data_IF_056328519355
#
_entry.id   IF_056328519355
#
_cell.length_a   1.000
_cell.length_b   1.000
_cell.length_c   1.000
_cell.angle_alpha   90.00
_cell.angle_beta   90.00
_cell.angle_gamma   90.00
#
_symmetry.space_group_name_H-M   'P 1'
#
loop_
_entity.id
_entity.type
_entity.pdbx_description
1 polymer ?
#
# COMPACT_ATOMS: atom_id res chain seq x y z
N UNK A 1 34.73 -52.43 0.03
CA UNK A 1 36.18 -51.50 -0.32
C UNK A 1 35.38 -50.65 -1.95
N UNK A 2 35.86 -49.87 -2.42
CA UNK A 2 35.51 -48.94 -3.00
C UNK A 2 36.29 -49.47 -4.89
N UNK A 3 35.31 -49.06 -5.59
CA UNK A 3 36.11 -49.34 -7.24
C UNK A 3 35.53 -48.01 -7.74
N UNK A 4 36.76 -47.19 -8.10
CA UNK A 4 36.92 -46.33 -9.61
C UNK A 4 35.60 -45.18 -10.13
N UNK A 5 36.49 -44.61 -10.50
CA UNK A 5 36.01 -43.61 -11.61
C UNK A 5 36.08 -41.69 -11.54
N UNK A 6 37.45 -41.74 -12.24
CA UNK A 6 38.04 -40.38 -12.27
C UNK A 6 37.60 -40.02 -13.60
N UNK A 7 36.99 -39.03 -14.12
CA UNK A 7 37.54 -37.98 -15.09
C UNK A 7 36.62 -37.06 -15.64
N UNK A 8 37.43 -36.41 -16.24
CA UNK A 8 36.74 -34.45 -16.31
C UNK A 8 36.70 -34.36 -18.06
N UNK A 9 35.79 -33.14 -17.95
CA UNK A 9 35.30 -32.23 -18.92
C UNK A 9 33.97 -32.55 -19.52
N UNK A 10 33.17 -31.81 -20.26
CA UNK A 10 33.23 -30.45 -20.92
C UNK A 10 31.58 -30.10 -21.11
N UNK A 11 31.39 -28.72 -21.50
CA UNK A 11 30.33 -28.14 -22.61
C UNK A 11 28.73 -28.59 -22.11
N UNK A 12 28.37 -27.50 -21.90
CA UNK A 12 28.05 -26.08 -22.73
C UNK A 12 26.24 -26.85 -23.55
N UNK A 13 25.52 -25.89 -23.29
CA UNK A 13 23.90 -25.54 -23.21
C UNK A 13 23.05 -25.52 -24.43
N UNK A 14 22.19 -26.50 -24.10
CA UNK A 14 20.66 -25.93 -25.17
C UNK A 14 20.14 -25.14 -24.68
N UNK A 15 19.78 -24.17 -25.23
CA UNK A 15 18.67 -23.38 -25.63
C UNK A 15 17.89 -23.80 -26.24
N UNK A 16 16.39 -23.79 -25.68
CA UNK A 16 14.97 -22.15 -26.50
C UNK A 16 14.25 -22.68 -25.96
N UNK A 17 12.91 -21.51 -25.78
CA UNK A 17 12.48 -20.56 -25.28
C UNK A 17 11.82 -20.26 -24.55
N UNK A 18 11.66 -19.62 -23.84
CA UNK A 18 10.36 -18.77 -22.98
C UNK A 18 10.07 -17.50 -23.70
N UNK A 19 9.01 -16.89 -23.97
CA UNK A 19 8.30 -15.66 -24.68
C UNK A 19 9.00 -14.57 -24.05
N UNK A 20 9.17 -13.77 -24.50
CA UNK A 20 9.34 -12.30 -24.56
C UNK A 20 8.86 -11.36 -24.26
N UNK A 21 9.10 -9.90 -23.45
CA UNK A 21 8.10 -8.74 -24.03
C UNK A 21 7.00 -8.48 -23.87
N UNK A 22 6.27 -8.13 -22.78
CA UNK A 22 4.86 -7.47 -22.53
C UNK A 22 5.87 -5.14 -22.70
N UNK A 23 5.95 -5.10 -23.89
CA UNK A 23 6.19 -4.30 -24.89
C UNK A 23 5.33 -2.86 -23.68
N UNK A 24 6.23 -1.98 -23.13
CA UNK A 24 5.71 -0.57 -23.02
C UNK A 24 5.36 0.53 -24.47
N UNK A 25 4.77 0.18 -25.28
CA UNK A 25 4.59 0.95 -26.16
C UNK A 25 4.56 2.15 -25.76
N UNK A 26 5.12 3.03 -26.19
CA UNK A 26 5.38 4.49 -25.94
C UNK A 26 4.61 4.87 -27.36
N UNK A 27 3.30 5.29 -27.26
CA UNK A 27 2.41 6.50 -27.94
C UNK A 27 2.60 7.83 -27.83
N UNK A 28 3.65 8.25 -28.50
CA UNK A 28 3.92 9.52 -28.98
C UNK A 28 3.01 10.42 -30.11
N UNK A 29 2.29 11.32 -29.81
CA UNK A 29 1.73 12.68 -30.78
C UNK A 29 0.72 11.99 -32.04
N UNK A 30 -0.27 12.63 -32.08
CA UNK A 30 -1.01 13.19 -32.83
C UNK A 30 -2.07 13.45 -32.12
N UNK A 31 -2.38 15.52 -32.49
CA UNK A 31 -3.88 15.74 -32.46
C UNK A 31 -4.87 16.40 -31.51
N UNK A 32 -4.31 17.23 -31.42
CA UNK A 32 -5.21 18.49 -29.93
C UNK A 32 -6.54 17.97 -30.33
N UNK A 33 -7.22 17.58 -29.59
CA UNK A 33 -8.83 17.94 -29.12
C UNK A 33 -8.60 17.43 -27.04
N UNK A 34 -8.23 18.63 -26.45
CA UNK A 34 -8.19 18.94 -25.04
C UNK A 34 -9.74 18.81 -24.87
N UNK A 35 -10.67 18.14 -24.81
CA UNK A 35 -11.93 18.02 -24.12
C UNK A 35 -11.56 18.54 -23.04
N UNK A 36 -11.51 19.49 -22.56
CA UNK A 36 -11.69 19.92 -21.48
C UNK A 36 -13.14 19.02 -20.83
N UNK A 37 -13.06 17.81 -20.94
CA UNK A 37 -14.12 17.01 -19.58
C UNK A 37 -13.73 17.99 -18.53
N UNK A 38 -15.08 18.95 -18.07
CA UNK A 38 -14.84 19.74 -16.90
C UNK A 38 -14.64 18.40 -16.00
N UNK A 39 -13.18 18.60 -15.08
CA UNK A 39 -13.42 17.89 -13.60
C UNK A 39 -14.49 18.48 -12.96
N UNK A 40 -15.30 17.77 -13.27
CA UNK A 40 -16.32 17.95 -12.37
C UNK A 40 -16.36 17.76 -11.14
N UNK A 41 -15.83 18.46 -10.35
CA UNK A 41 -15.67 18.59 -8.85
C UNK A 41 -16.51 18.06 -8.46
N UNK A 42 -16.52 16.51 -8.32
CA UNK A 42 -17.12 15.30 -7.61
C UNK A 42 -16.72 15.46 -6.61
N UNK A 43 -17.79 16.20 -5.80
CA UNK A 43 -17.21 16.72 -4.07
C UNK A 43 -16.89 14.98 -3.87
N UNK A 44 -15.31 15.31 -3.48
CA UNK A 44 -14.76 14.52 -2.72
C UNK A 44 -15.18 14.37 -1.31
N UNK A 45 -16.41 13.93 -1.04
CA UNK A 45 -16.87 13.55 -0.08
C UNK A 45 -15.98 12.13 0.83
N UNK A 46 -15.25 12.35 1.35
CA UNK A 46 -14.45 11.75 2.72
C UNK A 46 -15.39 11.21 3.40
N UNK A 47 -16.10 9.64 2.94
CA UNK A 47 -16.27 9.26 3.88
C UNK A 47 -15.12 8.42 4.91
N UNK A 48 -14.97 8.79 5.87
CA UNK A 48 -14.17 8.84 7.10
C UNK A 48 -14.97 7.13 7.45
N UNK A 49 -13.63 6.03 7.54
CA UNK A 49 -14.32 4.79 7.89
C UNK A 49 -14.24 4.70 9.36
N UNK A 50 -15.52 4.26 9.88
CA UNK A 50 -15.28 3.97 11.06
C UNK A 50 -15.31 2.61 11.48
N UNK A 51 -14.23 1.62 12.28
CA UNK A 51 -14.88 0.27 13.07
C UNK A 51 -14.65 0.31 14.16
N UNK A 52 -15.64 -0.48 14.76
CA UNK A 52 -15.71 -0.77 15.85
C UNK A 52 -14.63 -1.02 16.46
N UNK A 53 -14.32 -1.17 17.72
CA UNK A 53 -13.01 -1.48 18.74
C UNK A 53 -13.52 -3.16 19.18
N UNK A 54 -14.71 -3.36 19.01
CA UNK A 54 -14.65 -5.34 19.21
C UNK A 54 -15.97 -5.32 18.28
N UNK A 55 -15.92 -6.41 17.60
CA UNK A 55 -16.31 -7.18 16.63
C UNK A 55 -16.94 -8.96 16.96
N UNK A 56 -17.89 -9.57 16.67
CA UNK A 56 -18.28 -10.70 16.49
C UNK A 56 -17.96 -11.14 15.96
N UNK A 57 -16.75 -12.38 15.30
CA UNK A 57 -16.35 -12.98 14.32
C UNK A 57 -16.29 -14.76 14.76
N UNK A 58 -16.41 -15.39 13.61
CA UNK A 58 -15.77 -16.94 14.12
C UNK A 58 -14.23 -16.56 14.26
N UNK A 59 -14.30 -18.02 15.33
CA UNK A 59 -12.66 -18.41 15.63
C UNK A 59 -12.64 -19.64 15.43
N UNK A 60 -11.27 -19.34 14.45
CA UNK A 60 -10.64 -20.45 13.83
C UNK A 60 -10.20 -21.71 14.82
N UNK A 61 -9.37 -21.37 16.18
CA UNK A 61 -9.04 -21.86 17.22
C UNK A 61 -9.82 -23.03 17.14
N UNK A 62 -9.50 -23.86 17.44
CA UNK A 62 -9.38 -25.71 17.33
C UNK A 62 -10.61 -25.69 18.61
N UNK A 63 -9.95 -24.98 20.08
CA UNK A 63 -10.99 -24.86 21.02
C UNK A 63 -12.28 -24.07 21.12
N UNK A 64 -12.01 -23.06 20.16
CA UNK A 64 -13.09 -22.08 20.31
C UNK A 64 -14.28 -22.58 19.24
N UNK A 65 -13.58 -22.65 17.86
CA UNK A 65 -14.87 -23.11 16.49
C UNK A 65 -15.79 -22.51 16.74
N UNK A 66 -16.30 -21.07 17.51
CA UNK A 66 -17.55 -20.47 17.84
C UNK A 66 -17.24 -19.34 17.54
N UNK A 67 -18.38 -18.72 17.03
CA UNK A 67 -18.55 -16.59 17.41
C UNK A 67 -18.44 -16.13 17.95
N UNK A 68 -17.04 -15.56 18.75
CA UNK A 68 -16.61 -14.79 20.06
C UNK A 68 -16.51 -13.31 19.66
N UNK A 69 -16.38 -12.53 21.04
CA UNK A 69 -15.80 -11.22 20.62
C UNK A 69 -14.42 -11.14 20.45
N UNK A 70 -13.88 -10.48 19.89
CA UNK A 70 -12.80 -10.16 19.45
C UNK A 70 -12.37 -8.39 19.39
N UNK A 71 -11.04 -8.46 19.98
CA UNK A 71 -10.51 -7.37 20.11
C UNK A 71 -9.97 -6.67 18.61
N UNK A 72 -10.52 -5.49 18.11
CA UNK A 72 -9.80 -4.69 17.13
C UNK A 72 -8.91 -3.98 17.25
N UNK A 73 -7.98 -4.21 17.16
CA UNK A 73 -6.43 -3.59 16.88
C UNK A 73 -6.01 -3.11 15.31
N UNK A 74 -5.31 -2.10 14.72
CA UNK A 74 -4.47 -2.07 14.15
C UNK A 74 -3.35 -2.58 13.59
N UNK A 75 -3.01 -3.73 12.65
CA UNK A 75 -1.54 -3.95 12.11
C UNK A 75 -0.51 -3.12 12.00
N UNK A 76 0.52 -3.11 13.18
CA UNK A 76 2.09 -2.26 12.95
C UNK A 76 2.86 -3.42 12.21
N UNK A 77 3.20 -2.39 11.26
CA UNK A 77 4.62 -3.35 10.81
C UNK A 77 6.12 -3.41 12.13
N UNK A 78 6.14 -4.27 12.58
CA UNK A 78 7.25 -4.15 13.76
C UNK A 78 8.77 -4.40 12.92
N UNK A 79 9.86 -3.72 13.54
CA UNK A 79 11.45 -3.44 13.16
C UNK A 79 11.50 -4.78 12.13
N UNK A 80 12.25 -4.42 11.23
CA UNK A 80 12.95 -5.58 10.36
C UNK A 80 14.23 -6.32 10.82
N UNK A 81 14.13 -8.22 10.59
CA UNK A 81 15.48 -8.09 12.01
C UNK A 81 16.01 -8.46 10.61
N UNK A 82 17.61 -8.14 11.57
CA UNK A 82 18.69 -8.31 10.82
C UNK A 82 19.28 -9.34 10.60
N UNK A 83 18.89 -10.69 11.03
CA UNK A 83 18.87 -12.31 10.96
C UNK A 83 18.34 -12.77 9.86
N UNK A 84 17.66 -12.40 9.31
CA UNK A 84 16.76 -12.99 8.04
C UNK A 84 18.05 -13.04 6.95
N UNK A 85 17.51 -14.19 6.34
CA UNK A 85 18.86 -14.84 5.24
C UNK A 85 18.46 -13.61 4.02
N UNK A 86 17.75 -12.38 4.08
CA UNK A 86 17.48 -11.62 2.59
C UNK A 86 18.51 -10.43 2.97
N UNK A 87 18.27 -9.88 4.35
CA UNK A 87 19.01 -8.78 4.92
C UNK A 87 20.72 -9.40 5.01
N UNK A 88 20.92 -10.61 5.36
CA UNK A 88 22.78 -11.10 5.27
C UNK A 88 22.77 -11.07 4.46
N UNK A 89 21.84 -11.61 3.40
CA UNK A 89 22.46 -11.58 1.88
C UNK A 89 22.83 -10.09 1.39
N UNK A 90 22.27 -9.45 1.49
CA UNK A 90 22.23 -7.52 1.36
C UNK A 90 23.51 -7.06 2.18
N UNK A 91 23.69 -7.15 2.99
CA UNK A 91 24.47 -6.66 3.72
C UNK A 91 25.64 -7.40 3.39
N UNK A 92 26.13 -8.38 3.02
CA UNK A 92 27.16 -9.19 2.37
C UNK A 92 27.74 -8.62 0.99
N UNK A 93 26.31 -8.19 0.44
CA UNK A 93 26.45 -7.63 -1.31
C UNK A 93 26.89 -6.25 -1.40
N UNK A 94 26.33 -5.50 -0.12
CA UNK A 94 26.79 -4.06 -0.10
C UNK A 94 28.35 -3.76 0.55
N UNK A 95 28.83 -4.97 1.34
CA UNK A 95 30.05 -4.76 1.57
C UNK A 95 31.28 -4.28 0.64
N UNK A 96 32.17 -3.90 0.65
CA UNK A 96 32.82 -3.16 -0.46
C UNK A 96 32.73 -2.07 -1.01
N UNK A 97 33.27 -1.88 -2.32
CA UNK A 97 33.20 -0.82 -3.77
C UNK A 97 32.40 -1.11 -4.57
N UNK A 98 31.61 0.11 -5.02
CA UNK A 98 30.87 -0.56 -6.01
C UNK A 98 29.40 0.14 -5.90
N UNK A 99 29.28 0.87 -5.07
CA UNK A 99 28.08 1.55 -4.26
C UNK A 99 26.56 0.34 -3.77
N UNK A 100 25.99 1.27 -4.37
CA UNK A 100 23.85 1.09 -4.20
C UNK A 100 24.22 -0.18 -5.40
N UNK A 101 23.94 -1.38 -4.79
CA UNK A 101 24.30 -2.95 -5.23
C UNK A 101 22.52 -3.67 -5.85
N UNK A 102 21.42 -2.85 -5.05
CA UNK A 102 20.43 -3.18 -5.24
C UNK A 102 19.25 -2.31 -5.90
N UNK A 103 18.32 -2.03 -7.00
CA UNK A 103 17.32 -0.68 -7.44
C UNK A 103 16.84 0.13 -6.21
N UNK A 104 17.20 1.23 -5.84
CA UNK A 104 15.91 1.65 -5.04
C UNK A 104 14.72 1.89 -5.90
N UNK A 105 13.74 2.20 -5.29
CA UNK A 105 12.30 2.64 -5.64
C UNK A 105 11.69 3.61 -5.19
N UNK A 106 11.72 4.52 -6.75
CA UNK A 106 11.46 5.94 -6.44
C UNK A 106 10.33 6.49 -6.93
N UNK A 107 9.42 5.64 -7.82
CA UNK A 107 8.23 6.44 -8.20
C UNK A 107 7.16 5.79 -7.93
N UNK A 108 6.77 6.36 -6.47
CA UNK A 108 5.84 5.81 -5.49
C UNK A 108 4.55 6.43 -6.28
N UNK A 109 3.51 5.78 -6.58
CA UNK A 109 2.35 6.33 -7.69
C UNK A 109 0.71 6.59 -6.42
N UNK A 110 1.20 4.92 -5.41
CA UNK A 110 0.17 4.77 -4.34
C UNK A 110 0.06 5.69 -3.06
N UNK A 111 -1.16 7.11 -2.44
CA UNK A 111 -0.84 7.58 -1.72
C UNK A 111 -1.29 7.17 -0.53
N UNK A 112 -1.96 5.80 -0.35
CA UNK A 112 -3.02 4.91 0.45
C UNK A 112 -2.28 3.70 0.78
N UNK A 113 -2.00 2.82 1.83
CA UNK A 113 -1.93 1.53 2.07
C UNK A 113 -2.98 1.07 2.11
N UNK A 114 -3.13 -0.24 2.09
CA UNK A 114 -4.25 -1.04 2.56
C UNK A 114 -4.29 -1.58 4.08
N UNK A 115 -5.41 -0.95 4.78
CA UNK A 115 -5.17 -1.28 6.43
C UNK A 115 -5.81 -2.71 6.66
N UNK A 116 -4.87 -3.34 7.53
CA UNK A 116 -4.70 -4.58 8.48
C UNK A 116 -5.20 -4.19 9.69
N UNK A 117 -6.34 -5.30 9.66
CA UNK A 117 -7.20 -5.28 10.85
C UNK A 117 -6.18 -6.37 11.59
N UNK A 118 -6.06 -6.48 12.74
CA UNK A 118 -5.70 -7.61 13.94
C UNK A 118 -6.58 -7.70 14.75
N UNK A 119 -7.30 -9.14 15.04
CA UNK A 119 -8.80 -9.64 15.51
C UNK A 119 -8.01 -10.31 16.49
N UNK A 120 -8.15 -10.01 17.64
CA UNK A 120 -7.76 -10.67 18.96
C UNK A 120 -9.12 -11.30 19.44
N UNK A 121 -9.16 -12.79 19.75
CA UNK A 121 -10.11 -13.56 20.56
C UNK A 121 -10.00 -13.42 22.00
N UNK A 122 -10.94 -12.99 22.69
CA UNK A 122 -10.77 -12.55 23.78
C UNK A 122 -10.73 -13.85 24.79
N UNK A 123 -11.36 -14.80 24.27
CA UNK A 123 -11.35 -16.34 25.05
C UNK A 123 -9.83 -17.61 24.54
N UNK A 124 -9.35 -17.72 23.28
CA UNK A 124 -8.52 -18.52 23.30
C UNK A 124 -7.08 -17.20 22.80
N UNK A 125 -7.20 -16.43 23.11
CA UNK A 125 -6.47 -15.00 22.95
C UNK A 125 -5.69 -15.18 20.91
N UNK A 126 -6.15 -16.20 20.39
CA UNK A 126 -6.20 -16.33 18.89
C UNK A 126 -5.82 -15.01 18.11
N UNK A 127 -4.92 -15.23 17.04
CA UNK A 127 -5.16 -13.45 16.58
C UNK A 127 -5.20 -13.56 14.99
N UNK A 128 -6.53 -13.30 14.27
CA UNK A 128 -6.42 -13.29 12.89
C UNK A 128 -6.32 -12.17 11.99
N UNK A 129 -5.46 -12.01 11.47
CA UNK A 129 -6.09 -10.82 10.23
C UNK A 129 -6.91 -10.67 9.22
N UNK A 130 -7.37 -9.50 9.17
CA UNK A 130 -8.43 -8.68 8.03
C UNK A 130 -7.89 -7.78 7.39
N UNK A 131 -7.74 -7.55 5.95
CA UNK A 131 -7.61 -6.70 5.47
C UNK A 131 -8.59 -5.95 4.80
N UNK A 132 -8.99 -4.59 4.84
CA UNK A 132 -9.82 -4.16 4.26
C UNK A 132 -9.33 -3.50 2.91
N UNK A 133 -10.34 -2.75 2.61
CA UNK A 133 -9.55 -1.86 1.06
C UNK A 133 -8.99 -0.59 1.57
N UNK A 134 -8.82 0.30 0.51
CA UNK A 134 -7.68 1.72 0.92
C UNK A 134 -8.70 2.49 1.10
N UNK A 135 -8.33 2.99 2.06
CA UNK A 135 -9.02 4.22 2.96
C UNK A 135 -8.00 5.27 3.16
N UNK A 136 -8.08 6.76 3.21
CA UNK A 136 -7.37 7.58 3.57
C UNK A 136 -7.34 8.03 4.76
N UNK A 137 -9.28 8.38 5.41
CA UNK A 137 -9.12 8.39 7.13
C UNK A 137 -9.16 7.22 7.40
N UNK A 138 -8.88 6.88 8.76
CA UNK A 138 -9.41 5.40 9.53
C UNK A 138 -9.37 5.44 10.92
N UNK A 139 -10.60 5.17 11.20
CA UNK A 139 -10.40 5.27 12.82
C UNK A 139 -11.36 3.71 13.49
N UNK A 140 -11.09 3.33 14.95
CA UNK A 140 -11.09 2.43 15.32
C UNK A 140 -12.28 3.05 16.84
N UNK A 141 -13.41 2.85 16.85
CA UNK A 141 -14.13 3.12 17.80
C UNK A 141 -14.71 4.35 17.93
N UNK A 142 -15.11 5.21 16.66
CA UNK A 142 -15.47 6.51 16.54
C UNK A 142 -17.28 6.32 16.97
N UNK A 143 -18.02 7.00 17.51
CA UNK A 143 -19.27 7.44 17.57
C UNK A 143 -19.77 7.24 16.44
N UNK A 144 -21.12 6.16 16.87
CA UNK A 144 -21.90 6.22 15.55
C UNK A 144 -22.52 7.31 15.10
N UNK A 145 -23.02 7.33 13.83
CA UNK A 145 -23.75 8.38 13.21
C UNK A 145 -25.01 8.32 13.44
N UNK A 146 -25.38 9.01 14.30
CA UNK A 146 -27.15 9.60 14.37
C UNK A 146 -27.57 9.08 13.16
N UNK A 147 -28.76 9.03 13.31
CA UNK A 147 -29.95 8.79 11.85
C UNK A 147 -30.76 10.32 11.52
N UNK A 148 -29.98 10.96 11.20
CA UNK A 148 -30.72 11.86 10.33
C UNK A 148 -31.14 13.37 11.74
N UNK A 149 -30.22 13.65 12.28
CA UNK A 149 -30.28 14.50 13.30
C UNK A 149 -29.77 15.80 12.43
N UNK A 150 -30.80 16.80 11.72
CA UNK A 150 -30.81 17.70 11.04
C UNK A 150 -29.39 18.78 11.46
N UNK A 151 -28.73 19.04 10.23
CA UNK A 151 -27.36 19.95 9.93
C UNK A 151 -27.68 21.25 11.00
N UNK A 152 -27.48 20.72 12.24
CA UNK A 152 -26.91 21.81 13.41
C UNK A 152 -25.23 21.91 13.32
N UNK A 153 -24.99 22.16 12.77
CA UNK A 153 -23.98 23.38 12.86
C UNK A 153 -22.76 23.90 11.54
N UNK A 154 -23.75 25.62 11.27
CA UNK A 154 -22.73 25.68 10.19
C UNK A 154 -21.05 26.60 10.66
N UNK A 155 -20.14 25.47 11.09
CA UNK A 155 -19.23 26.31 11.47
C UNK A 155 -17.74 25.07 10.57
N UNK A 156 -18.48 24.10 10.39
CA UNK A 156 -17.22 23.27 9.74
C UNK A 156 -17.30 23.98 7.83
N UNK A 157 -18.10 25.25 7.52
CA UNK A 157 -18.16 25.18 6.17
C UNK A 157 -17.12 26.53 5.89
N UNK A 158 -16.07 27.27 7.17
CA UNK A 158 -15.05 27.70 7.25
C UNK A 158 -13.53 26.71 6.86
N UNK A 159 -13.58 26.59 5.84
CA UNK A 159 -12.32 25.98 5.04
C UNK A 159 -11.89 27.73 4.97
N UNK A 160 -10.88 27.58 6.33
CA UNK A 160 -9.57 29.52 5.81
C UNK A 160 -9.28 29.60 4.51
N UNK A 161 -9.71 30.35 3.79
CA UNK A 161 -9.57 30.84 2.38
C UNK A 161 -7.65 31.47 3.00
N UNK A 162 -6.90 30.35 2.39
CA UNK A 162 -5.59 30.53 2.65
C UNK A 162 -4.49 30.56 1.38
N UNK A 163 -5.14 30.29 0.14
CA UNK A 163 -4.12 30.64 -0.90
C UNK A 163 -3.55 31.90 -1.43
N UNK A 164 -2.87 32.98 -1.69
CA UNK A 164 -2.83 33.65 -2.28
C UNK A 164 -1.96 33.20 -3.97
N UNK A 165 -3.28 33.42 -5.09
CA UNK A 165 -3.50 33.46 -6.76
C UNK A 165 -2.17 34.98 -6.26
N UNK A 166 -0.88 34.50 -6.66
CA UNK A 166 -0.33 35.32 -6.96
C UNK A 166 0.10 34.85 -8.37
N UNK A 167 -1.24 35.66 -9.35
CA UNK A 167 -0.76 35.79 -10.84
C UNK A 167 0.64 37.05 -11.14
N UNK A 168 1.27 36.25 -11.38
CA UNK A 168 2.34 36.77 -12.20
C UNK A 168 1.99 37.48 -13.34
N UNK A 169 1.64 38.27 -13.79
CA UNK A 169 1.60 38.98 -15.22
C UNK A 169 2.77 39.12 -15.70
N UNK A 170 3.87 37.96 -15.90
CA UNK A 170 4.75 38.48 -16.87
C UNK A 170 4.52 38.81 -18.69
N UNK A 171 4.92 39.88 -18.30
CA UNK A 171 4.76 40.53 -19.81
C UNK A 171 5.50 40.29 -20.50
N UNK A 172 5.30 40.02 -21.66
CA UNK A 172 5.58 39.41 -23.05
C UNK A 172 6.67 40.83 -23.44
N UNK A 173 7.77 40.58 -23.23
CA UNK A 173 8.91 41.50 -24.15
C UNK A 173 9.11 41.19 -24.93
N UNK A 174 9.36 41.79 -26.52
CA UNK A 174 9.80 41.10 -27.33
C UNK A 174 11.18 40.89 -27.68
N UNK A 175 11.62 40.19 -28.10
CA UNK A 175 13.03 40.34 -29.31
C UNK A 175 13.06 39.24 -29.68
#
# INVERSE_FOLDING_TARGET
MWNHGKLMGSMAPSHLLFPTEKRIERMQSYGVVIFLVSDNQRSMRWCKVNVPKLKKTYCKNKECKKHTLHKVTQYKKGKDSLAAQGKRRYDRKQSGYGGQTKPVFHKKAKTTKKIVLRLQCQSCKHVSQHAIKRCKHFEIGGDKKGKGTSLHNLQDLLCPPGYPLTFNFGLLKEH
#
